data_IF_600137863293
#
_entry.id   IF_600137863293
#
_cell.length_a   1.000
_cell.length_b   1.000
_cell.length_c   1.000
_cell.angle_alpha   90.00
_cell.angle_beta   90.00
_cell.angle_gamma   90.00
#
_symmetry.space_group_name_H-M   'P 1'
#
loop_
_entity.id
_entity.type
_entity.pdbx_description
1 polymer ?
#
# COMPACT_ATOMS: atom_id res chain seq x y z
N UNK A 1 -47.23 -31.25 -11.33
CA UNK A 1 -46.65 -30.10 -10.77
C UNK A 1 -45.27 -30.59 -10.62
N UNK A 2 -44.25 -31.57 -10.74
CA UNK A 2 -42.87 -31.95 -10.42
C UNK A 2 -41.83 -32.06 -11.33
N UNK A 3 -41.76 -31.04 -12.32
CA UNK A 3 -40.73 -31.30 -13.33
C UNK A 3 -39.52 -30.18 -13.41
N UNK A 4 -39.80 -28.70 -12.10
CA UNK A 4 -38.91 -27.90 -11.79
C UNK A 4 -38.23 -28.66 -10.75
N UNK A 5 -38.60 -29.39 -9.74
CA UNK A 5 -37.51 -29.70 -8.77
C UNK A 5 -36.37 -31.38 -9.32
N UNK A 6 -36.89 -31.96 -9.73
CA UNK A 6 -36.13 -33.00 -10.62
C UNK A 6 -35.06 -32.73 -11.51
N UNK A 7 -34.93 -31.35 -12.31
CA UNK A 7 -34.45 -30.56 -13.31
C UNK A 7 -33.32 -30.14 -12.08
N UNK A 8 -33.36 -29.33 -11.56
CA UNK A 8 -32.64 -28.20 -10.65
C UNK A 8 -31.86 -29.18 -10.16
N UNK A 9 -32.48 -30.38 -9.15
CA UNK A 9 -31.34 -31.42 -8.43
C UNK A 9 -29.98 -32.16 -9.65
N UNK A 10 -30.43 -32.25 -10.61
CA UNK A 10 -29.63 -32.88 -12.09
C UNK A 10 -28.70 -32.19 -12.17
N UNK A 11 -28.93 -30.72 -12.22
CA UNK A 11 -28.03 -29.91 -12.79
C UNK A 11 -27.20 -29.20 -11.61
N UNK A 12 -27.65 -29.25 -10.36
CA UNK A 12 -26.42 -28.93 -9.59
C UNK A 12 -26.15 -29.90 -9.19
N UNK A 13 -26.21 -31.15 -9.18
CA UNK A 13 -25.25 -32.23 -9.34
C UNK A 13 -24.16 -32.78 -10.17
N UNK A 14 -24.56 -31.88 -11.31
CA UNK A 14 -23.80 -32.26 -12.68
C UNK A 14 -22.69 -30.78 -12.37
N UNK A 15 -22.84 -29.47 -11.53
CA UNK A 15 -22.03 -28.51 -11.55
C UNK A 15 -20.87 -29.13 -10.32
N UNK A 16 -21.42 -29.65 -9.40
CA UNK A 16 -20.29 -30.50 -8.05
C UNK A 16 -19.94 -31.59 -8.90
N UNK A 17 -20.23 -32.40 -9.93
CA UNK A 17 -18.97 -33.31 -10.23
C UNK A 17 -17.82 -32.60 -10.77
N UNK A 18 -18.21 -31.56 -12.03
CA UNK A 18 -17.12 -30.70 -12.79
C UNK A 18 -16.50 -29.24 -11.68
N UNK A 19 -16.87 -29.11 -10.67
CA UNK A 19 -15.87 -28.74 -9.64
C UNK A 19 -15.08 -29.41 -9.05
N UNK A 20 -15.44 -30.77 -8.97
CA UNK A 20 -14.87 -31.74 -8.18
C UNK A 20 -13.27 -32.36 -8.65
N UNK A 21 -14.41 -32.52 -9.93
CA UNK A 21 -12.88 -32.62 -10.97
C UNK A 21 -12.00 -31.69 -11.40
N UNK A 22 -12.38 -30.40 -11.42
CA UNK A 22 -11.34 -29.30 -11.73
C UNK A 22 -10.46 -28.89 -10.69
N UNK A 23 -10.93 -29.32 -9.47
CA UNK A 23 -9.66 -29.31 -8.11
C UNK A 23 -9.15 -30.08 -7.99
N UNK A 24 -9.87 -31.49 -8.07
CA UNK A 24 -9.06 -32.75 -8.50
C UNK A 24 -7.74 -32.60 -9.45
N UNK A 25 -8.00 -32.50 -10.25
CA UNK A 25 -7.37 -32.55 -11.52
C UNK A 25 -5.85 -31.23 -11.15
N UNK A 26 -6.26 -30.10 -10.68
CA UNK A 26 -5.36 -29.15 -9.99
C UNK A 26 -4.45 -29.77 -8.92
N UNK A 27 -4.78 -30.02 -7.90
CA UNK A 27 -4.31 -30.42 -6.82
C UNK A 27 -3.32 -31.75 -7.23
N UNK A 28 -4.02 -32.96 -7.83
CA UNK A 28 -2.92 -33.81 -8.20
C UNK A 28 -1.87 -33.71 -9.54
N UNK A 29 -2.32 -32.50 -10.83
CA UNK A 29 -1.24 -32.05 -11.08
C UNK A 29 -0.16 -31.06 -10.58
N UNK A 30 -0.17 -30.48 -9.73
CA UNK A 30 0.48 -29.95 -8.42
C UNK A 30 1.23 -30.62 -8.22
N UNK A 31 0.68 -31.87 -7.05
CA UNK A 31 1.52 -33.02 -6.64
C UNK A 31 2.80 -33.79 -7.24
N UNK A 32 2.41 -34.22 -8.71
CA UNK A 32 2.96 -34.51 -10.09
C UNK A 32 4.05 -33.76 -10.20
N UNK A 33 4.06 -32.86 -10.52
CA UNK A 33 5.26 -31.52 -10.68
C UNK A 33 5.14 -30.72 -9.54
N UNK A 34 6.24 -30.95 -8.67
CA UNK A 34 6.20 -29.98 -7.20
C UNK A 34 7.48 -29.20 -8.02
N UNK A 35 7.41 -28.05 -7.07
CA UNK A 35 8.39 -26.73 -7.48
C UNK A 35 9.88 -27.35 -6.64
N UNK A 36 10.60 -26.37 -6.94
CA UNK A 36 11.92 -26.01 -6.48
C UNK A 36 11.80 -24.85 -5.62
N UNK A 37 11.76 -25.21 -4.72
CA UNK A 37 11.93 -23.67 -3.49
C UNK A 37 12.89 -22.70 -3.68
N UNK A 38 14.41 -23.75 -4.13
CA UNK A 38 15.39 -22.69 -4.53
C UNK A 38 15.73 -21.81 -5.74
N UNK A 39 14.86 -22.74 -6.72
CA UNK A 39 14.84 -21.98 -7.75
C UNK A 39 14.09 -21.04 -8.10
N UNK A 40 12.61 -20.94 -6.90
CA UNK A 40 11.42 -20.17 -7.15
C UNK A 40 12.49 -18.68 -6.52
N UNK A 41 13.65 -18.91 -5.32
CA UNK A 41 13.72 -17.77 -4.98
C UNK A 41 14.94 -17.20 -5.53
N UNK A 42 15.53 -17.84 -6.81
CA UNK A 42 16.83 -17.86 -6.98
C UNK A 42 16.70 -16.73 -8.68
N UNK A 43 15.15 -17.00 -9.40
CA UNK A 43 14.31 -17.13 -10.26
C UNK A 43 13.92 -15.38 -9.60
N UNK A 44 13.62 -15.60 -8.17
CA UNK A 44 12.62 -14.37 -8.37
C UNK A 44 13.63 -13.21 -7.81
N UNK A 45 14.90 -13.43 -7.42
CA UNK A 45 15.84 -12.36 -7.34
C UNK A 45 16.33 -11.69 -8.76
N UNK A 46 16.66 -12.98 -9.50
CA UNK A 46 16.68 -12.47 -11.10
C UNK A 46 16.01 -11.42 -11.56
N UNK A 47 14.53 -11.63 -11.64
CA UNK A 47 13.73 -10.87 -11.92
C UNK A 47 13.40 -9.56 -11.70
N UNK A 48 13.83 -9.67 -10.20
CA UNK A 48 13.27 -8.08 -9.41
C UNK A 48 14.57 -7.48 -9.59
N UNK A 49 15.77 -8.24 -9.89
CA UNK A 49 17.05 -7.57 -9.82
C UNK A 49 17.67 -6.96 -11.91
N UNK A 50 16.32 -7.30 -12.61
CA UNK A 50 16.70 -7.22 -13.67
C UNK A 50 16.53 -5.33 -14.30
N UNK A 51 16.17 -4.88 -13.72
CA UNK A 51 16.18 -3.21 -14.05
C UNK A 51 15.69 -2.56 -13.11
N UNK A 52 16.33 -1.14 -12.65
CA UNK A 52 16.05 -0.30 -11.61
C UNK A 52 14.11 -0.22 -11.66
N UNK A 53 13.70 -0.11 -12.35
CA UNK A 53 12.19 0.21 -12.25
C UNK A 53 11.51 -1.00 -11.50
N UNK A 54 11.67 -2.18 -12.28
CA UNK A 54 11.61 -3.14 -11.53
C UNK A 54 11.71 -3.57 -10.52
N UNK A 55 12.64 -3.32 -9.76
CA UNK A 55 13.42 -3.04 -8.72
C UNK A 55 12.77 -2.07 -7.70
N UNK A 56 12.41 -0.90 -8.14
CA UNK A 56 11.82 0.27 -7.41
C UNK A 56 10.19 0.02 -7.29
N UNK A 57 9.47 -0.61 -8.24
CA UNK A 57 8.13 -1.43 -8.08
C UNK A 57 8.09 -2.52 -7.40
N UNK A 58 8.61 -2.81 -6.24
CA UNK A 58 8.89 -4.44 -5.52
C UNK A 58 8.73 -3.50 -3.95
N UNK A 59 8.79 -2.12 -3.53
CA UNK A 59 8.18 -1.56 -2.67
C UNK A 59 7.10 -0.42 -2.68
N UNK A 60 6.54 -0.24 -1.33
CA UNK A 60 5.75 0.37 -1.00
C UNK A 60 6.22 1.25 0.53
N UNK A 61 5.73 1.88 0.71
CA UNK A 61 5.59 2.90 1.84
C UNK A 61 4.67 4.19 2.32
N UNK A 62 3.66 3.65 2.95
CA UNK A 62 3.04 4.82 3.57
C UNK A 62 2.89 4.93 4.88
N UNK A 63 2.23 5.99 5.13
CA UNK A 63 2.66 6.84 7.13
C UNK A 63 0.87 6.55 7.24
N UNK A 64 1.33 5.91 8.84
CA UNK A 64 0.03 5.72 9.41
C UNK A 64 0.46 5.62 10.98
N UNK A 65 -0.66 6.47 11.51
CA UNK A 65 -0.30 7.17 12.98
C UNK A 65 1.08 7.82 13.00
N UNK A 66 1.80 8.58 12.05
CA UNK A 66 2.71 9.33 12.08
C UNK A 66 4.29 8.47 12.02
N UNK A 67 4.34 7.16 11.75
CA UNK A 67 5.16 6.23 11.06
C UNK A 67 4.88 5.56 9.78
N UNK A 68 5.76 5.60 9.30
CA UNK A 68 5.79 4.70 7.55
C UNK A 68 5.95 3.35 7.95
N UNK A 69 5.02 2.86 7.47
CA UNK A 69 4.53 1.47 7.13
C UNK A 69 5.39 1.02 5.70
N UNK A 70 6.45 -0.04 5.74
CA UNK A 70 6.91 -0.46 4.67
C UNK A 70 7.05 -1.40 4.72
N UNK A 71 7.12 -2.33 3.36
CA UNK A 71 6.91 -3.67 2.95
C UNK A 71 7.42 -4.30 1.46
N UNK A 72 7.31 -5.45 1.02
CA UNK A 72 6.89 -5.63 0.11
C UNK A 72 6.42 -5.33 -0.95
N UNK A 73 5.92 -4.93 -1.92
CA UNK A 73 4.54 -4.39 -2.68
C UNK A 73 3.85 -5.01 -3.79
N UNK A 74 2.39 -5.23 -4.66
CA UNK A 74 1.74 -5.94 -5.06
C UNK A 74 2.35 -6.26 -6.43
N UNK A 75 3.60 -5.58 -6.92
CA UNK A 75 4.47 -6.13 -7.98
C UNK A 75 5.34 -6.94 -7.50
N UNK A 76 5.71 -7.01 -6.46
CA UNK A 76 7.02 -8.30 -5.99
C UNK A 76 6.15 -9.31 -5.45
N UNK A 77 4.69 -9.24 -4.75
CA UNK A 77 3.82 -10.33 -4.77
C UNK A 77 3.19 -10.68 -5.92
N UNK A 78 3.08 -10.10 -6.96
CA UNK A 78 2.89 -11.04 -8.83
C UNK A 78 3.94 -11.56 -9.08
N UNK A 79 5.50 -10.93 -9.26
CA UNK A 79 6.59 -11.84 -9.81
C UNK A 79 6.95 -13.12 -8.49
N UNK A 80 7.00 -12.74 -7.21
CA UNK A 80 6.59 -14.10 -6.88
C UNK A 80 5.30 -15.22 -6.62
N UNK A 81 4.47 -14.67 -6.88
CA UNK A 81 3.29 -15.78 -7.67
C UNK A 81 3.78 -16.32 -9.11
N UNK A 82 4.03 -15.68 -9.36
CA UNK A 82 4.87 -16.47 -11.00
C UNK A 82 5.69 -17.13 -10.64
N UNK A 83 7.10 -16.92 -10.37
CA UNK A 83 7.74 -18.20 -9.73
C UNK A 83 7.23 -18.90 -9.17
N UNK A 84 6.60 -19.03 -7.92
CA UNK A 84 6.52 -19.86 -7.03
C UNK A 84 5.80 -21.22 -7.69
N UNK A 85 4.65 -20.96 -8.91
CA UNK A 85 4.64 -22.22 -9.13
C UNK A 85 2.93 -22.64 -8.18
N UNK A 86 2.38 -23.95 -8.88
CA UNK A 86 1.31 -24.41 -7.96
C UNK A 86 0.25 -23.71 -7.68
N UNK A 87 0.14 -21.92 -7.42
CA UNK A 87 -0.55 -21.52 -6.78
C UNK A 87 -1.39 -20.69 -7.47
N UNK A 88 -2.74 -20.61 -6.75
CA UNK A 88 -3.87 -19.75 -7.75
C UNK A 88 -4.40 -18.85 -6.65
N UNK A 89 -4.04 -16.95 -7.61
CA UNK A 89 -4.18 -16.27 -6.40
C UNK A 89 -4.81 -14.98 -7.48
N UNK A 90 -6.21 -14.67 -6.76
CA UNK A 90 -6.96 -13.67 -7.62
C UNK A 90 -7.57 -13.01 -6.81
N UNK A 91 -8.06 -11.30 -6.75
CA UNK A 91 -8.43 -10.46 -5.98
C UNK A 91 -9.74 -9.46 -6.94
N UNK A 92 -10.93 -9.32 -6.33
CA UNK A 92 -11.85 -8.28 -6.54
C UNK A 92 -12.79 -8.06 -5.52
N UNK A 93 -13.11 -7.03 -6.30
CA UNK A 93 -14.29 -5.79 -5.30
C UNK A 93 -15.55 -7.24 -5.29
N UNK A 94 -15.91 -7.46 -4.06
CA UNK A 94 -16.63 -8.11 -3.40
C UNK A 94 -17.95 -7.28 -3.31
N UNK A 95 -17.72 -6.17 -2.93
CA UNK A 95 -19.00 -5.50 -2.11
C UNK A 95 -18.72 -3.32 -2.58
N UNK A 96 -19.56 -3.09 -2.66
CA UNK A 96 -19.25 -1.53 -2.66
C UNK A 96 -20.65 -1.08 -1.99
N UNK A 97 -20.50 -0.13 -0.95
CA UNK A 97 -21.31 0.19 -0.05
C UNK A 97 -21.40 1.26 -0.29
N UNK A 98 -22.56 2.17 0.73
CA UNK A 98 -22.70 3.82 0.75
C UNK A 98 -21.54 4.48 1.26
N UNK A 99 -20.59 3.51 1.90
CA UNK A 99 -19.31 4.31 2.36
C UNK A 99 -18.29 3.33 2.21
N UNK A 100 -17.92 2.36 1.87
CA UNK A 100 -16.87 1.64 1.34
C UNK A 100 -17.07 0.83 0.29
N UNK A 101 -15.31 0.49 -0.41
CA UNK A 101 -15.57 -0.42 -1.18
C UNK A 101 -14.67 -1.76 -0.12
N UNK A 102 -15.37 -2.91 -0.35
CA UNK A 102 -15.07 -4.45 -0.06
C UNK A 102 -14.08 -4.65 -0.82
N UNK A 103 -12.83 -5.39 -1.02
CA UNK A 103 -12.25 -6.44 -2.23
C UNK A 103 -11.90 -7.46 -0.99
N UNK A 104 -11.45 -8.60 -1.80
CA UNK A 104 -11.66 -9.89 -1.41
C UNK A 104 -10.46 -10.09 -2.25
N UNK A 105 -9.04 -10.69 -1.28
CA UNK A 105 -8.08 -11.31 -2.79
C UNK A 105 -7.74 -12.86 -1.47
N UNK A 106 -7.20 -13.64 -2.75
CA UNK A 106 -7.80 -15.34 -2.59
C UNK A 106 -6.09 -16.02 -2.68
N UNK A 107 -5.79 -16.56 -2.13
CA UNK A 107 -4.37 -17.29 -2.47
C UNK A 107 -4.56 -18.79 -2.23
N UNK A 108 -4.29 -19.95 -3.24
CA UNK A 108 -4.40 -21.16 -2.83
C UNK A 108 -3.04 -21.68 -3.42
N UNK A 109 -2.26 -22.50 -2.58
CA UNK A 109 -1.24 -23.67 -3.14
C UNK A 109 -1.46 -24.45 -3.46
N UNK A 110 -1.55 -25.25 -4.54
CA UNK A 110 -2.36 -26.02 -4.96
C UNK A 110 -1.67 -27.56 -4.40
N UNK A 111 -0.31 -27.29 -4.38
CA UNK A 111 0.55 -28.24 -3.78
C UNK A 111 0.53 -28.69 -2.55
N UNK A 112 0.81 -27.93 -1.64
CA UNK A 112 0.36 -28.17 -0.44
C UNK A 112 -1.04 -28.14 0.24
N UNK A 113 -1.82 -27.49 -0.72
CA UNK A 113 -3.32 -27.91 -0.29
C UNK A 113 -3.53 -26.72 0.95
N UNK A 114 -3.16 -25.66 0.68
CA UNK A 114 -3.47 -24.56 1.50
C UNK A 114 -4.06 -23.38 1.05
N UNK A 115 -5.02 -23.16 1.86
CA UNK A 115 -5.70 -21.38 0.98
C UNK A 115 -6.11 -20.43 2.29
N UNK A 116 -5.82 -19.13 1.47
CA UNK A 116 -6.13 -18.20 2.60
C UNK A 116 -7.22 -16.88 1.76
N UNK A 117 -7.34 -16.40 2.53
CA UNK A 117 -8.62 -15.18 1.62
C UNK A 117 -8.37 -13.91 3.23
N UNK A 118 -7.88 -12.45 2.30
CA UNK A 118 -7.59 -11.49 2.92
C UNK A 118 -9.21 -10.43 2.57
N UNK A 119 -9.66 -9.77 3.07
CA UNK A 119 -10.90 -8.74 2.84
C UNK A 119 -9.93 -7.54 3.48
N UNK A 120 -10.06 -6.23 2.65
CA UNK A 120 -9.56 -4.93 2.35
C UNK A 120 -10.95 -4.38 2.35
N UNK A 121 -11.02 -3.38 3.08
CA UNK A 121 -11.96 -2.21 2.98
C UNK A 121 -11.25 -1.16 2.94
N UNK A 122 -11.85 -0.35 2.16
CA UNK A 122 -11.30 1.46 1.68
C UNK A 122 -12.72 2.53 1.71
N UNK A 123 -12.58 3.41 2.74
CA UNK A 123 -13.50 4.21 2.74
C UNK A 123 -13.55 4.94 1.18
N UNK A 124 -14.91 5.06 0.81
CA UNK A 124 -15.10 5.85 -0.37
C UNK A 124 -16.03 7.41 -0.19
N UNK A 125 -15.84 7.20 1.15
CA UNK A 125 -16.40 9.13 1.70
C UNK A 125 -15.21 9.91 1.76
N UNK A 126 -15.04 10.87 1.19
CA UNK A 126 -14.06 12.13 1.36
C UNK A 126 -15.17 13.17 1.91
N UNK A 127 -13.99 14.54 1.83
CA UNK A 127 -14.71 15.38 2.49
C UNK A 127 -15.55 16.37 1.76
N UNK A 128 -15.83 16.25 0.97
CA UNK A 128 -16.89 16.39 -0.42
C UNK A 128 -18.04 15.50 -0.21
N UNK A 129 -18.16 14.46 0.68
CA UNK A 129 -19.06 13.72 0.36
C UNK A 129 -18.77 12.24 -0.33
N UNK A 130 -19.30 11.31 -0.94
CA UNK A 130 -19.32 10.05 -1.46
C UNK A 130 -18.55 10.75 -2.57
N UNK A 131 -17.31 9.54 -3.29
CA UNK A 131 -16.54 9.46 -4.25
C UNK A 131 -17.38 9.37 -5.68
N UNK A 132 -16.86 10.07 -6.64
CA UNK A 132 -17.54 9.73 -8.13
C UNK A 132 -16.96 7.95 -7.94
N UNK A 133 -18.03 7.76 -8.92
CA UNK A 133 -17.71 6.50 -10.01
C UNK A 133 -16.23 6.03 -10.23
N UNK A 134 -15.76 7.03 -11.08
CA UNK A 134 -14.56 6.47 -11.46
C UNK A 134 -13.43 6.53 -10.33
N UNK A 135 -13.71 7.67 -9.11
CA UNK A 135 -12.59 7.50 -7.32
C UNK A 135 -13.34 6.33 -7.30
N UNK A 136 -14.39 5.92 -7.24
CA UNK A 136 -14.58 4.22 -6.51
C UNK A 136 -14.07 3.60 -7.42
N UNK A 137 -13.63 3.13 -8.69
CA UNK A 137 -13.24 2.09 -9.05
C UNK A 137 -11.78 1.97 -8.95
N UNK A 138 -11.10 3.39 -9.06
CA UNK A 138 -9.60 3.32 -8.52
C UNK A 138 -9.46 3.03 -6.95
N UNK A 139 -10.18 3.23 -6.07
CA UNK A 139 -10.36 2.94 -4.83
C UNK A 139 -10.14 1.19 -4.68
N UNK A 140 -11.23 1.01 -5.73
CA UNK A 140 -11.30 -0.64 -5.67
C UNK A 140 -10.08 -1.52 -6.11
N UNK A 141 -9.06 -0.77 -7.46
CA UNK A 141 -8.31 -1.34 -7.67
C UNK A 141 -7.13 -0.97 -6.93
N UNK A 142 -6.95 -0.19 -6.13
CA UNK A 142 -6.16 -0.24 -4.55
C UNK A 142 -6.48 -1.07 -3.72
N UNK A 143 -7.25 -1.43 -3.30
CA UNK A 143 -8.31 -2.63 -2.54
C UNK A 143 -7.49 -3.69 -3.20
N UNK A 144 -8.13 -3.91 -4.05
CA UNK A 144 -7.42 -5.30 -4.86
C UNK A 144 -5.98 -5.46 -4.95
N UNK A 145 -5.19 -4.57 -4.59
CA UNK A 145 -3.84 -4.77 -5.21
C UNK A 145 -3.23 -4.99 -3.82
N UNK A 146 -3.67 -4.72 -2.66
CA UNK A 146 -3.65 -4.47 -0.67
C UNK A 146 -3.86 -6.22 -0.57
N UNK A 147 -5.69 -6.76 -1.13
CA UNK A 147 -5.66 -7.45 -0.14
C UNK A 147 -5.04 -8.90 -1.32
N UNK A 148 -4.84 -8.75 -3.11
CA UNK A 148 -4.11 -9.54 -3.70
C UNK A 148 -2.71 -9.87 -3.21
N UNK A 149 -2.28 -8.90 -2.62
CA UNK A 149 -0.52 -9.23 -2.14
C UNK A 149 -0.81 -9.66 -0.67
N UNK A 150 -1.66 -9.23 0.26
CA UNK A 150 -1.40 -10.13 1.88
C UNK A 150 -1.80 -11.72 1.58
N UNK A 151 -2.77 -11.82 0.42
CA UNK A 151 -2.99 -13.72 -0.17
C UNK A 151 -1.76 -14.03 -0.39
N UNK A 152 -1.03 -13.23 -0.99
CA UNK A 152 0.05 -14.11 -2.11
C UNK A 152 1.24 -14.69 -0.89
N UNK A 153 1.16 -13.34 0.05
CA UNK A 153 2.73 -13.13 0.76
C UNK A 153 2.29 -14.30 2.19
N UNK A 154 0.96 -14.34 2.54
CA UNK A 154 0.44 -15.51 3.18
C UNK A 154 0.70 -17.07 3.15
N UNK A 155 0.87 -16.90 1.56
CA UNK A 155 1.17 -18.53 1.16
C UNK A 155 2.73 -19.00 1.33
N UNK A 156 3.34 -17.82 0.04
CA UNK A 156 4.56 -18.03 0.11
C UNK A 156 5.72 -17.54 1.14
N UNK A 157 6.86 -18.74 1.28
CA UNK A 157 7.21 -18.55 2.57
C UNK A 157 8.41 -17.19 2.39
N UNK A 158 8.53 -16.76 3.99
CA UNK A 158 9.01 -15.69 4.01
C UNK A 158 10.56 -14.95 3.67
N UNK A 159 11.14 -16.50 3.66
CA UNK A 159 12.34 -16.56 3.67
C UNK A 159 12.99 -16.22 2.23
N UNK A 160 11.85 -16.33 0.67
CA UNK A 160 11.52 -16.33 -0.57
C UNK A 160 11.61 -15.00 -0.49
N UNK A 161 10.52 -14.32 -0.10
CA UNK A 161 9.96 -12.95 0.11
C UNK A 161 11.13 -12.23 0.32
N UNK A 162 11.59 -12.39 1.82
CA UNK A 162 12.46 -11.10 2.26
C UNK A 162 14.05 -11.32 1.46
N UNK A 163 14.25 -12.40 0.94
CA UNK A 163 15.37 -12.53 -0.27
C UNK A 163 15.26 -12.01 -1.65
N UNK A 164 14.26 -12.07 -2.25
CA UNK A 164 13.88 -10.55 -3.24
C UNK A 164 13.39 -9.38 -3.08
N UNK A 165 12.73 -9.23 -2.17
CA UNK A 165 12.62 -7.55 -1.36
C UNK A 165 13.79 -7.07 -1.16
N UNK A 166 14.61 -7.41 -0.58
CA UNK A 166 16.33 -7.15 -0.05
C UNK A 166 16.80 -6.59 -1.34
N UNK A 167 16.87 -7.62 -2.32
CA UNK A 167 18.09 -7.75 -3.51
C UNK A 167 17.39 -6.58 -4.39
N UNK A 168 15.98 -6.38 -4.40
CA UNK A 168 15.35 -5.08 -5.10
C UNK A 168 15.69 -3.99 -3.78
N UNK A 169 15.62 -4.15 -3.28
CA UNK A 169 15.63 -3.14 -2.41
C UNK A 169 17.71 -2.17 -2.29
N UNK A 170 18.42 -3.44 -2.52
CA UNK A 170 19.88 -3.36 -2.74
C UNK A 170 20.30 -2.57 -4.04
N UNK A 171 19.25 -2.83 -4.68
CA UNK A 171 19.30 -2.73 -6.52
C UNK A 171 19.12 -0.68 -6.84
N UNK A 172 17.87 -0.93 -5.90
CA UNK A 172 17.52 0.69 -6.31
C UNK A 172 18.29 1.85 -5.12
N UNK A 173 18.75 1.22 -4.02
CA UNK A 173 19.21 1.99 -3.02
C UNK A 173 20.71 2.36 -3.95
N UNK A 174 21.12 1.32 -3.99
CA UNK A 174 22.45 1.22 -4.99
C UNK A 174 23.55 1.53 -3.80
N UNK A 175 24.95 1.49 -4.03
CA UNK A 175 25.87 2.34 -3.40
C UNK A 175 25.91 3.25 -2.72
N UNK A 176 25.57 3.17 -1.38
CA UNK A 176 25.60 4.63 -0.51
C UNK A 176 26.73 4.16 0.84
N UNK A 177 27.54 3.41 0.32
CA UNK A 177 28.89 3.67 1.19
C UNK A 177 29.31 4.62 2.14
N UNK A 178 29.41 5.75 0.83
CA UNK A 178 30.41 7.33 1.15
C UNK A 178 29.05 7.83 1.70
N UNK A 179 29.43 9.10 2.59
CA UNK A 179 28.93 10.13 3.21
C UNK A 179 28.50 11.03 2.29
N UNK A 180 29.14 11.48 1.06
CA UNK A 180 28.76 12.15 -0.10
C UNK A 180 27.98 11.72 -1.37
N UNK A 181 27.95 10.51 -0.98
CA UNK A 181 26.53 9.73 -2.02
C UNK A 181 25.43 9.75 -1.69
N UNK A 182 25.29 9.90 -0.48
CA UNK A 182 24.29 9.36 0.69
C UNK A 182 23.46 10.56 0.81
N UNK A 183 23.92 11.79 1.10
CA UNK A 183 23.83 13.04 0.74
C UNK A 183 23.53 13.38 -0.89
N UNK A 184 24.05 13.32 -2.06
CA UNK A 184 23.93 13.83 -3.26
C UNK A 184 22.18 12.60 -3.24
N UNK A 185 21.96 11.50 -2.93
CA UNK A 185 20.72 10.76 -2.89
C UNK A 185 20.13 11.40 -2.02
N UNK A 186 20.10 11.81 -1.05
CA UNK A 186 18.69 12.51 -0.33
C UNK A 186 18.54 13.96 -0.86
N UNK A 187 19.30 14.94 -1.13
CA UNK A 187 19.24 15.61 -1.98
C UNK A 187 18.53 15.57 -2.98
N UNK A 188 18.74 14.69 -3.74
CA UNK A 188 17.90 14.07 -4.95
C UNK A 188 16.72 13.64 -4.69
N UNK A 189 16.05 13.10 -3.92
CA UNK A 189 15.11 12.72 -3.27
C UNK A 189 14.28 14.01 -3.17
N UNK A 190 14.62 14.50 -1.92
CA UNK A 190 13.88 15.53 -1.57
C UNK A 190 13.36 16.80 -2.85
N UNK A 191 14.12 17.01 -3.50
CA UNK A 191 14.31 17.70 -5.01
C UNK A 191 12.36 16.99 -5.63
N UNK A 192 13.31 15.74 -5.99
CA UNK A 192 11.99 15.27 -6.67
C UNK A 192 11.05 15.25 -6.23
N UNK A 193 10.29 14.87 -4.70
CA UNK A 193 9.30 14.88 -4.42
C UNK A 193 8.36 16.51 -4.12
N UNK A 194 9.29 17.40 -4.13
CA UNK A 194 8.87 19.01 -4.30
C UNK A 194 8.53 19.25 -5.53
N UNK A 195 9.33 19.07 -6.94
CA UNK A 195 9.02 19.47 -8.02
C UNK A 195 8.08 18.40 -8.45
N UNK A 196 7.97 16.90 -8.36
CA UNK A 196 7.16 16.65 -8.82
C UNK A 196 5.51 16.37 -8.16
N UNK A 197 5.41 16.50 -6.49
CA UNK A 197 4.15 16.59 -6.04
C UNK A 197 3.91 17.32 -5.08
N UNK A 198 4.97 18.71 -5.29
CA UNK A 198 4.52 19.58 -4.64
C UNK A 198 4.79 19.19 -2.37
N UNK A 199 5.52 18.52 -2.26
CA UNK A 199 5.61 18.11 -0.84
C UNK A 199 7.16 19.05 -0.58
N UNK A 200 6.68 19.26 0.32
CA UNK A 200 7.73 20.52 0.91
C UNK A 200 8.67 19.73 1.90
N UNK A 201 10.01 20.43 1.86
CA UNK A 201 11.40 19.34 2.94
C UNK A 201 10.63 19.25 4.57
N UNK A 202 9.82 20.01 4.90
CA UNK A 202 9.08 19.94 6.23
C UNK A 202 8.13 18.69 6.57
N UNK A 203 7.23 18.87 5.15
CA UNK A 203 6.38 17.78 4.97
C UNK A 203 6.92 16.63 5.07
N UNK A 204 8.52 16.15 3.94
CA UNK A 204 9.02 14.91 4.30
C UNK A 204 9.43 14.82 5.47
N UNK A 205 9.94 15.31 5.93
CA UNK A 205 10.61 15.16 7.53
C UNK A 205 9.23 14.40 8.70
N UNK A 206 8.15 15.14 8.60
CA UNK A 206 7.24 14.59 9.19
C UNK A 206 6.45 13.17 8.46
N UNK A 207 6.77 13.01 7.42
CA UNK A 207 6.16 11.38 6.96
C UNK A 207 7.22 10.52 7.26
N UNK A 208 8.42 10.88 7.36
CA UNK A 208 8.98 9.46 7.71
C UNK A 208 9.35 9.51 9.49
N UNK A 209 9.41 10.66 9.71
CA UNK A 209 9.12 10.64 11.27
C UNK A 209 10.62 11.24 11.95
N UNK A 210 10.86 12.61 10.98
CA UNK A 210 12.44 12.85 11.82
C UNK A 210 12.24 14.02 11.96
N UNK A 211 12.75 15.37 11.96
CA UNK A 211 13.30 16.29 12.50
C UNK A 211 14.08 17.25 11.73
N UNK A 212 15.40 16.17 11.67
CA UNK A 212 16.46 17.32 10.53
C UNK A 212 16.91 16.35 9.33
N UNK A 213 17.22 17.16 7.77
CA UNK A 213 17.67 16.50 7.08
C UNK A 213 18.87 15.45 7.19
N UNK A 214 19.77 15.63 7.96
CA UNK A 214 20.46 14.85 8.19
C UNK A 214 20.29 13.79 9.26
N UNK A 215 19.16 13.68 9.48
CA UNK A 215 18.62 12.06 9.94
C UNK A 215 17.48 11.50 8.89
N UNK A 216 18.31 11.35 7.78
CA UNK A 216 17.75 11.05 6.62
C UNK A 216 19.07 9.89 6.10
N UNK A 217 19.16 8.59 6.25
CA UNK A 217 19.75 7.90 5.93
C UNK A 217 19.32 6.92 5.14
N UNK A 218 19.90 5.77 4.86
CA UNK A 218 19.50 4.55 3.95
C UNK A 218 18.17 3.99 4.13
N UNK A 219 17.87 3.82 5.38
CA UNK A 219 16.26 3.20 5.56
C UNK A 219 15.31 4.72 5.09
N UNK A 220 15.67 5.42 5.11
CA UNK A 220 14.41 6.62 5.13
C UNK A 220 14.31 7.04 3.22
N UNK A 221 15.37 6.92 2.82
CA UNK A 221 15.38 6.97 1.46
C UNK A 221 14.74 5.36 0.90
N UNK A 222 14.93 4.54 1.54
CA UNK A 222 14.28 3.37 1.06
C UNK A 222 12.34 3.83 1.14
N UNK A 223 12.16 4.05 1.89
CA UNK A 223 10.81 4.71 2.57
C UNK A 223 10.56 5.66 1.67
N UNK A 224 10.84 6.57 1.33
CA UNK A 224 10.70 7.54 0.41
C UNK A 224 10.86 7.23 -0.89
N UNK A 225 11.29 6.12 -1.27
CA UNK A 225 11.22 5.37 -2.89
C UNK A 225 9.65 5.02 -3.01
N UNK A 226 9.29 3.90 -1.64
CA UNK A 226 7.92 3.47 -1.55
C UNK A 226 6.95 4.05 -1.13
N UNK A 227 7.15 5.37 -0.97
CA UNK A 227 6.03 6.32 -0.86
C UNK A 227 6.01 6.80 -2.44
N UNK A 228 7.23 7.23 -3.13
CA UNK A 228 6.66 7.53 -4.55
C UNK A 228 6.17 6.51 -5.51
N UNK A 229 6.86 5.16 -5.29
CA UNK A 229 6.09 4.27 -6.22
C UNK A 229 4.77 4.02 -5.15
N UNK A 230 3.67 4.52 -4.15
CA UNK A 230 2.45 4.48 -3.61
C UNK A 230 1.68 5.43 -4.20
N UNK A 231 2.90 6.40 -4.64
CA UNK A 231 1.75 7.74 -5.31
C UNK A 231 1.65 7.37 -6.88
N UNK A 232 2.92 6.77 -7.44
CA UNK A 232 3.12 6.67 -8.99
C UNK A 232 1.89 5.29 -8.93
N UNK A 233 1.26 4.29 -8.53
CA UNK A 233 0.76 3.11 -8.70
C UNK A 233 -0.94 3.72 -8.34
N UNK A 234 -1.18 5.28 -7.54
CA UNK A 234 -2.34 5.48 -7.11
C UNK A 234 -2.97 4.47 -6.10
N UNK A 235 -2.17 3.26 -5.17
CA UNK A 235 -2.29 3.58 -3.93
C UNK A 235 -3.26 4.61 -2.68
N UNK A 236 -2.16 5.61 -3.27
CA UNK A 236 -2.59 6.64 -2.28
C UNK A 236 -2.41 8.28 -2.90
N UNK A 237 -3.25 8.90 -2.59
CA UNK A 237 -2.79 10.78 -3.13
C UNK A 237 -1.48 11.19 -1.91
N UNK A 238 -1.31 12.37 -2.14
CA UNK A 238 -0.61 13.37 -1.96
C UNK A 238 -1.10 14.08 -0.69
N UNK A 239 -2.95 14.24 -1.20
CA UNK A 239 -3.51 14.59 0.13
C UNK A 239 -3.93 13.47 0.82
N UNK A 240 -3.96 12.00 0.64
CA UNK A 240 -4.67 11.41 1.63
C UNK A 240 -2.79 11.43 2.53
N UNK A 241 -1.65 11.27 1.64
CA UNK A 241 -0.53 11.01 2.44
C UNK A 241 -0.34 11.46 3.59
N UNK A 242 -0.67 13.41 3.49
CA UNK A 242 -0.06 14.68 4.20
C UNK A 242 -1.39 14.84 5.05
N UNK A 243 -2.72 14.30 4.95
CA UNK A 243 -3.21 14.29 5.42
C UNK A 243 -3.75 14.53 7.00
N UNK A 244 -3.29 13.88 8.10
CA UNK A 244 -2.45 13.92 9.17
C UNK A 244 -1.64 15.35 9.45
N UNK A 245 -0.62 15.28 8.39
CA UNK A 245 0.29 16.21 8.57
C UNK A 245 -0.20 17.77 8.89
N UNK A 246 -1.71 18.44 7.51
CA UNK A 246 -1.81 19.29 7.23
C UNK A 246 -3.11 19.43 8.23
N UNK A 247 -3.91 18.78 8.51
CA UNK A 247 -4.72 18.84 9.39
C UNK A 247 -4.41 19.23 10.99
N UNK A 248 -3.37 18.78 11.25
CA UNK A 248 -2.67 19.16 12.53
C UNK A 248 -2.19 20.67 12.44
N UNK A 249 -1.60 21.06 11.33
CA UNK A 249 -1.18 22.05 10.67
C UNK A 249 -2.35 23.40 10.68
N UNK A 250 -3.50 22.88 10.25
CA UNK A 250 -4.27 23.75 10.16
C UNK A 250 -5.37 23.91 11.42
N UNK A 251 -5.21 22.87 12.13
CA UNK A 251 -5.75 23.05 13.59
C UNK A 251 -4.92 23.83 14.48
N UNK A 252 -3.57 23.52 14.57
CA UNK A 252 -2.98 24.57 15.18
C UNK A 252 -2.83 25.91 14.70
N UNK A 253 -2.74 25.88 14.04
CA UNK A 253 -3.45 27.66 13.09
C UNK A 253 -4.28 28.38 13.74
N UNK A 254 -5.70 27.55 13.55
CA UNK A 254 -6.76 27.99 13.99
C UNK A 254 -6.82 28.21 15.66
N UNK A 255 -6.46 27.30 16.11
CA UNK A 255 -6.27 27.74 17.57
C UNK A 255 -4.89 29.14 17.72
N UNK A 256 -4.23 29.18 16.98
CA UNK A 256 -3.00 30.79 17.37
C UNK A 256 -3.87 31.67 17.29
N UNK A 257 -4.87 31.92 16.32
CA UNK A 257 -5.38 32.70 15.44
C UNK A 257 -6.41 33.33 16.73
N UNK A 258 -6.99 32.45 17.61
CA UNK A 258 -8.43 32.32 18.15
C UNK A 258 -7.94 32.86 19.19
N UNK A 259 -6.42 32.33 19.66
CA UNK A 259 -5.55 33.19 21.01
C UNK A 259 -5.08 34.79 20.37
N UNK A 260 -4.32 34.62 19.49
CA UNK A 260 -4.30 35.72 19.27
C UNK A 260 -5.66 37.37 18.71
N UNK A 261 -6.85 36.28 18.53
CA UNK A 261 -7.43 37.68 18.76
C UNK A 261 -8.10 37.87 19.98
N UNK A 262 -8.41 36.82 20.88
CA UNK A 262 -8.72 36.86 22.36
C UNK A 262 -7.69 37.80 23.08
N UNK A 263 -6.55 37.84 22.98
CA UNK A 263 -5.33 38.75 23.86
C UNK A 263 -5.67 39.67 23.14
N UNK A 264 -5.76 40.86 21.53
CA UNK A 264 -6.15 41.49 21.37
C UNK A 264 -7.55 42.15 21.57
N UNK A 265 -8.32 41.49 21.92
CA UNK A 265 -9.60 41.91 22.67
C UNK A 265 -9.69 42.42 23.79
N UNK A 266 -8.63 41.76 24.90
CA UNK A 266 -8.97 41.94 25.93
C UNK A 266 -7.70 43.47 26.22
N UNK A 267 -6.50 43.42 25.31
CA UNK A 267 -5.88 44.70 25.42
C UNK A 267 -6.95 45.70 25.17
N UNK A 268 -7.57 45.94 24.12
CA UNK A 268 -8.32 46.81 23.76
C UNK A 268 -9.54 47.55 24.93
N UNK A 269 -9.87 46.66 25.73
CA UNK A 269 -10.73 46.21 27.13
C UNK A 269 -10.12 47.03 28.25
N UNK A 270 -9.19 46.83 28.51
CA UNK A 270 -8.11 47.84 29.37
C UNK A 270 -7.31 48.47 29.01
N UNK A 271 -7.61 49.15 27.71
CA UNK A 271 -7.23 50.68 26.84
C UNK A 271 -8.90 51.24 27.07
N UNK A 272 -9.91 50.74 27.57
CA UNK A 272 -10.98 51.57 27.45
C UNK A 272 -11.51 51.74 28.93
N UNK A 273 -10.84 50.92 29.79
CA UNK A 273 -11.16 51.17 31.28
C UNK A 273 -10.46 51.96 32.11
N UNK A 274 -8.99 52.27 31.21
CA UNK A 274 -8.01 53.29 31.60
C UNK A 274 -8.17 54.42 31.67
N UNK A 275 -9.35 54.84 30.34
CA UNK A 275 -9.65 55.90 29.88
C UNK A 275 -10.91 56.56 30.43
N UNK A 276 -11.54 56.08 31.22
CA UNK A 276 -12.67 55.98 32.18
C UNK A 276 -12.22 56.65 33.40
N UNK A 277 -11.10 56.59 34.00
CA UNK A 277 -10.43 56.76 35.46
C UNK A 277 -9.56 57.61 35.63
N UNK A 278 -9.44 59.06 34.67
CA UNK A 278 -8.99 59.98 34.77
C UNK A 278 -10.44 61.08 34.55
#
# INVERSE_FOLDING_TARGET
>A
MTYEIQQVEAEVLQQDLVEKANVDIQVTTAKRFPRNLARVRDNSIALVTMDKETASSCSYALPRGGKPITGPSVHLARILAQQYGNIRAEARVVNITDTEVVSRGTAWDLENNYAVAFEVRRSIVGRSGRFSNDMITVTGNAANAISYRNAVLSIIPKGIVDAAYNAAQNLVTGDLSSEEKLIARRTKAIKHFNDEYGITEDEILKLIGKHTVAQIKVNEIQVLLGMEQSLKDGDTTVEELLKDIRTVAEDASKAKNAYEAKSKAESKKDKKENLFNE
#
